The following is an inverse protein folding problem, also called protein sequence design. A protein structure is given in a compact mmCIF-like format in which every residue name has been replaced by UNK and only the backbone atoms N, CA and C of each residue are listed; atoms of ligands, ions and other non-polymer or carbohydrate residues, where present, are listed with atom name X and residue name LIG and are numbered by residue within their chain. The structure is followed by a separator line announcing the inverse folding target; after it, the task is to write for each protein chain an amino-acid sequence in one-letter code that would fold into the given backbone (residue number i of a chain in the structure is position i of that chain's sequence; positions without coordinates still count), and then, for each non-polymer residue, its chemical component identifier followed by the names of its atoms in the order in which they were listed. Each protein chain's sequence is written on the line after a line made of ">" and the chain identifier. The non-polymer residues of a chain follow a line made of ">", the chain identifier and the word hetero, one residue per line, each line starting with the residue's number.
data_IF_601420672644
#
_entry.id   IF_601420672644
#
_cell.length_a   1.000
_cell.length_b   1.000
_cell.length_c   1.000
_cell.angle_alpha   90.00
_cell.angle_beta   90.00
_cell.angle_gamma   90.00
#
_symmetry.space_group_name_H-M   'P 1'
#
loop_
_entity.id
_entity.type
_entity.pdbx_description
1 polymer ?
#
# COMPACT_ATOMS: atom_id res chain seq x y z
N UNK A 1 -21.44 14.35 -10.01
CA UNK A 1 -20.34 13.34 -9.41
C UNK A 1 -20.82 12.97 -7.74
N UNK A 2 -20.88 11.45 -7.71
CA UNK A 2 -21.43 10.82 -6.37
C UNK A 2 -20.73 11.90 -4.89
N UNK A 3 -21.73 12.00 -4.04
CA UNK A 3 -21.50 12.22 -2.78
C UNK A 3 -20.81 11.53 -1.44
N UNK A 4 -19.89 11.54 -1.06
CA UNK A 4 -19.25 10.86 -0.37
C UNK A 4 -19.46 11.61 1.26
N UNK A 5 -19.50 11.14 2.13
CA UNK A 5 -19.62 10.90 4.02
C UNK A 5 -18.28 10.69 4.46
N UNK A 6 -17.38 11.39 4.78
CA UNK A 6 -15.90 10.62 5.11
C UNK A 6 -15.93 11.37 6.90
N UNK A 7 -15.18 10.31 7.76
CA UNK A 7 -14.78 11.19 9.04
C UNK A 7 -13.42 11.58 8.85
N UNK A 8 -12.87 12.13 9.31
CA UNK A 8 -11.50 12.72 10.13
C UNK A 8 -11.44 13.45 11.32
N UNK A 9 -9.71 13.36 11.42
CA UNK A 9 -9.74 14.17 13.15
C UNK A 9 -10.27 15.65 13.12
N UNK A 10 -10.42 15.92 14.07
CA UNK A 10 -10.60 17.57 13.95
C UNK A 10 -9.55 18.06 13.59
N UNK A 11 -8.05 17.95 13.69
CA UNK A 11 -7.10 18.79 13.36
C UNK A 11 -6.92 18.66 12.07
N UNK A 12 -7.27 17.56 11.26
CA UNK A 12 -7.23 17.90 9.32
C UNK A 12 -8.28 18.19 8.92
N UNK A 13 -10.00 18.29 9.76
CA UNK A 13 -10.61 19.51 9.71
C UNK A 13 -10.05 20.86 9.66
N UNK A 14 -9.27 21.21 10.50
CA UNK A 14 -8.64 22.33 10.60
C UNK A 14 -7.81 22.72 9.63
N UNK A 15 -6.41 22.11 9.31
CA UNK A 15 -5.90 21.97 8.41
C UNK A 15 -6.30 22.83 6.67
N UNK A 16 -7.41 21.56 6.59
CA UNK A 16 -8.15 21.39 5.61
C UNK A 16 -9.43 22.93 5.23
N UNK A 17 -9.26 23.68 6.50
CA UNK A 17 -10.26 24.91 6.39
C UNK A 17 -9.34 25.66 6.19
N UNK A 18 -7.79 25.63 6.93
CA UNK A 18 -6.84 26.75 6.67
C UNK A 18 -6.52 26.83 5.29
N UNK A 19 -6.38 25.74 4.55
CA UNK A 19 -5.59 25.73 3.13
C UNK A 19 -7.04 25.88 2.49
N UNK A 20 -8.44 26.13 2.71
CA UNK A 20 -9.20 27.18 1.42
C UNK A 20 -9.52 28.49 2.24
N UNK A 21 -9.35 28.35 3.39
CA UNK A 21 -9.26 30.26 4.10
C UNK A 21 -8.11 31.11 2.71
N UNK A 22 -6.77 30.05 3.07
CA UNK A 22 -5.51 30.87 2.40
C UNK A 22 -6.20 31.06 1.28
N UNK A 23 -6.74 30.49 0.41
CA UNK A 23 -7.11 30.64 -1.14
C UNK A 23 -6.76 29.56 -2.15
N UNK A 24 -5.67 28.33 -1.35
CA UNK A 24 -4.88 27.54 -2.20
C UNK A 24 -5.96 26.31 -2.41
N UNK A 25 -7.10 26.46 -1.87
CA UNK A 25 -8.28 25.99 -2.27
C UNK A 25 -9.50 25.87 -2.47
N UNK A 26 -10.52 25.75 -3.72
CA UNK A 26 -11.75 27.01 -3.68
C UNK A 26 -12.67 26.08 -2.88
N UNK A 27 -12.32 24.52 -2.28
CA UNK A 27 -13.43 24.64 -1.33
C UNK A 27 -12.51 23.14 -0.53
N UNK A 28 -13.55 22.56 0.78
CA UNK A 28 -12.93 21.58 1.10
C UNK A 28 -12.84 19.84 0.32
N UNK A 29 -14.32 20.03 -0.52
CA UNK A 29 -14.43 18.78 -1.44
C UNK A 29 -13.14 18.83 -2.27
N UNK A 30 -12.41 20.03 -2.83
CA UNK A 30 -11.36 19.64 -3.40
C UNK A 30 -10.16 19.16 -3.15
N UNK A 31 -10.12 19.75 -1.65
CA UNK A 31 -8.74 19.34 -1.17
C UNK A 31 -9.03 17.47 -0.98
N UNK A 32 -9.79 17.08 -0.56
CA UNK A 32 -10.15 16.05 -0.48
C UNK A 32 -9.76 15.31 -2.15
N UNK A 33 -10.58 15.35 -2.88
CA UNK A 33 -9.75 15.54 -4.35
C UNK A 33 -8.57 15.63 -4.92
N UNK A 34 -7.57 16.52 -4.65
CA UNK A 34 -6.73 16.63 -4.58
C UNK A 34 -5.64 15.18 -3.59
N UNK A 35 -6.11 15.13 -2.41
CA UNK A 35 -5.44 14.57 -1.75
C UNK A 35 -5.68 12.63 -2.32
N UNK A 36 -6.64 12.59 -3.12
CA UNK A 36 -6.99 11.21 -3.95
C UNK A 36 -6.23 10.94 -4.64
N UNK A 37 -5.75 12.10 -5.63
CA UNK A 37 -5.43 12.34 -6.95
C UNK A 37 -3.64 11.56 -6.61
N UNK A 38 -3.29 12.74 -5.19
CA UNK A 38 -1.89 12.31 -5.06
C UNK A 38 -1.92 10.84 -5.15
N UNK A 39 -2.99 10.20 -4.06
CA UNK A 39 -2.86 8.66 -3.31
C UNK A 39 -2.62 7.76 -4.55
N UNK A 40 -3.81 8.07 -5.51
CA UNK A 40 -4.02 7.50 -6.45
C UNK A 40 -2.49 7.44 -7.41
N UNK A 41 -1.92 8.29 -7.63
CA UNK A 41 -0.49 8.64 -8.18
C UNK A 41 0.24 7.75 -7.63
N UNK A 42 0.37 8.15 -5.94
CA UNK A 42 1.21 7.10 -5.49
C UNK A 42 1.46 5.77 -5.28
N UNK A 43 0.01 5.37 -5.14
CA UNK A 43 -0.29 4.09 -5.49
C UNK A 43 -0.50 3.08 -7.08
N UNK A 44 -0.16 3.82 -7.92
CA UNK A 44 0.02 3.51 -8.90
C UNK A 44 2.02 3.34 -9.36
N UNK A 45 2.49 4.32 -8.64
CA UNK A 45 3.89 3.97 -8.25
C UNK A 45 4.38 2.69 -7.30
N UNK A 46 3.90 2.52 -6.12
CA UNK A 46 4.07 1.30 -5.51
C UNK A 46 3.69 0.19 -6.36
N UNK A 47 2.97 0.59 -6.83
CA UNK A 47 2.16 -0.75 -7.83
C UNK A 47 3.04 -1.33 -8.76
N UNK A 48 3.91 -0.44 -9.23
CA UNK A 48 5.00 -0.56 -10.22
C UNK A 48 5.64 -1.48 -9.54
N UNK A 49 6.25 -0.95 -8.43
CA UNK A 49 7.44 -1.80 -7.30
C UNK A 49 6.75 -2.99 -6.61
N UNK A 50 5.69 -3.27 -7.24
CA UNK A 50 5.15 -4.33 -6.76
C UNK A 50 5.09 -5.86 -7.67
N UNK A 51 5.29 -5.11 -8.97
CA UNK A 51 5.01 -6.15 -10.42
C UNK A 51 6.50 -6.39 -10.78
N UNK A 52 7.52 -5.31 -10.29
CA UNK A 52 8.52 -5.23 -10.71
C UNK A 52 9.78 -5.90 -9.77
N UNK A 53 9.07 -6.33 -8.86
CA UNK A 53 9.84 -7.37 -8.22
C UNK A 53 9.74 -8.88 -8.72
N UNK A 54 9.70 -8.96 -9.92
CA UNK A 54 10.20 -10.13 -10.43
C UNK A 54 10.98 -10.88 -9.17
N UNK A 55 11.01 -12.21 -9.41
CA UNK A 55 11.91 -12.75 -7.86
C UNK A 55 13.95 -12.88 -8.59
N UNK A 56 14.28 -11.69 -8.31
CA UNK A 56 15.69 -12.31 -8.61
C UNK A 56 16.04 -12.30 -7.48
N UNK A 57 16.80 -13.90 -7.21
CA UNK A 57 17.98 -14.60 -6.69
C UNK A 57 17.62 -14.45 -5.06
N UNK A 58 17.17 -14.41 -4.41
CA UNK A 58 17.18 -15.11 -2.45
C UNK A 58 16.26 -16.39 -2.61
N UNK A 59 15.38 -16.65 -3.90
CA UNK A 59 15.22 -18.56 -3.68
C UNK A 59 15.87 -19.69 -4.17
N UNK A 60 17.54 -19.24 -3.65
CA UNK A 60 18.61 -20.60 -3.40
C UNK A 60 18.66 -21.19 -2.10
N UNK A 61 18.08 -20.53 -0.86
CA UNK A 61 18.11 -20.67 0.20
C UNK A 61 17.14 -21.12 1.49
N UNK A 62 15.85 -20.55 0.96
CA UNK A 62 14.17 -20.91 1.14
C UNK A 62 13.96 -21.82 1.34
N UNK A 63 14.64 -23.33 1.69
CA UNK A 63 13.62 -24.63 1.32
C UNK A 63 12.36 -24.12 2.56
N UNK A 64 11.18 -24.21 1.63
CA UNK A 64 9.95 -24.64 1.94
C UNK A 64 10.09 -25.52 3.26
N UNK A 65 9.42 -24.93 4.32
CA UNK A 65 9.59 -26.18 5.54
C UNK A 65 8.50 -27.38 5.08
N UNK A 66 7.94 -27.77 4.36
CA UNK A 66 7.77 -28.80 3.73
C UNK A 66 8.45 -29.35 3.10
N UNK A 67 9.44 -29.20 1.94
CA UNK A 67 10.54 -29.80 1.95
C UNK A 67 11.78 -30.00 2.66
N UNK A 68 12.07 -29.22 3.83
CA UNK A 68 12.57 -29.09 4.36
C UNK A 68 12.33 -30.55 5.38
N UNK A 69 11.42 -30.92 5.51
CA UNK A 69 10.63 -32.18 6.10
C UNK A 69 10.28 -33.00 5.68
N UNK A 70 10.55 -33.09 4.51
CA UNK A 70 10.37 -34.48 3.08
C UNK A 70 12.05 -35.01 3.17
N UNK A 71 13.20 -34.07 3.00
CA UNK A 71 14.20 -34.50 3.07
C UNK A 71 14.87 -35.21 4.38
N UNK A 72 14.23 -34.89 5.28
CA UNK A 72 14.58 -35.23 6.94
C UNK A 72 13.55 -36.19 6.60
N UNK A 73 12.79 -36.87 6.35
CA UNK A 73 11.90 -38.18 6.33
C UNK A 73 12.01 -38.90 5.66
N UNK A 74 12.69 -38.55 4.36
CA UNK A 74 12.98 -39.45 3.48
C UNK A 74 14.29 -40.37 3.94
N UNK A 75 14.93 -39.87 5.55
CA UNK A 75 16.30 -40.04 5.53
C UNK A 75 15.72 -41.32 6.42
N UNK A 76 14.88 -41.60 6.79
CA UNK A 76 14.29 -42.34 8.29
C UNK A 76 13.47 -43.62 7.37
N UNK A 77 13.29 -44.00 6.18
CA UNK A 77 12.69 -44.88 5.67
C UNK A 77 14.20 -45.90 4.98
N UNK A 78 14.76 -45.83 4.97
CA UNK A 78 16.22 -46.34 3.72
C UNK A 78 17.22 -46.89 5.19
N UNK A 79 16.92 -47.11 6.11
CA UNK A 79 18.09 -47.69 7.14
C UNK A 79 17.10 -49.52 7.73
#
# INVERSE_FOLDING_TARGET
>A
MPMVTVSISPEQAARMREAVNSGAYASGSEVVRAALRLWAASAAANGADTEAAAPVEADRERLNVAELYAAHTGHVRRA
#
